data_IF_762008716494
#
_entry.id   IF_762008716494
#
_cell.length_a   1.000
_cell.length_b   1.000
_cell.length_c   1.000
_cell.angle_alpha   90.00
_cell.angle_beta   90.00
_cell.angle_gamma   90.00
#
_symmetry.space_group_name_H-M   'P 1'
#
loop_
_entity.id
_entity.type
_entity.pdbx_description
1 polymer ?
2 non-polymer ?
3 water ?
#
# COMPACT_ATOMS: atom_id res chain seq x y z
N UNK A 6 8.31 6.19 10.35
CA UNK A 6 8.65 7.17 9.27
C UNK A 6 9.41 6.51 8.13
N UNK A 7 8.95 6.72 6.91
CA UNK A 7 9.62 6.15 5.74
C UNK A 7 10.99 6.80 5.63
N UNK A 8 12.01 5.99 5.43
CA UNK A 8 13.38 6.47 5.32
C UNK A 8 13.81 6.65 3.87
N UNK A 9 14.38 7.81 3.57
CA UNK A 9 14.85 8.09 2.23
C UNK A 9 16.30 8.54 2.31
N UNK A 10 16.98 8.57 1.16
CA UNK A 10 18.37 8.98 1.10
C UNK A 10 18.50 10.08 0.05
N UNK A 11 19.05 11.22 0.45
CA UNK A 11 19.22 12.34 -0.46
C UNK A 11 19.91 11.94 -1.76
N UNK A 12 19.37 12.40 -2.87
CA UNK A 12 19.95 12.08 -4.17
C UNK A 12 19.31 10.87 -4.80
N UNK A 13 18.52 10.14 -4.02
CA UNK A 13 17.85 8.94 -4.50
C UNK A 13 16.35 9.12 -4.47
N UNK A 14 15.61 8.30 -5.23
CA UNK A 14 14.15 8.44 -5.22
C UNK A 14 13.62 7.70 -4.00
N UNK A 15 12.40 8.02 -3.61
CA UNK A 15 11.76 7.33 -2.50
C UNK A 15 10.31 7.12 -2.92
N UNK A 16 9.77 5.97 -2.57
CA UNK A 16 8.39 5.67 -2.94
C UNK A 16 7.50 5.49 -1.71
N UNK A 17 6.36 6.17 -1.73
CA UNK A 17 5.37 6.09 -0.64
C UNK A 17 4.19 5.29 -1.17
N UNK A 18 4.01 4.06 -0.67
CA UNK A 18 2.90 3.23 -1.14
C UNK A 18 1.49 3.76 -0.90
N UNK A 19 0.66 3.66 -1.94
CA UNK A 19 -0.74 4.02 -1.83
C UNK A 19 -1.37 3.17 -2.91
N UNK A 20 -2.17 2.20 -2.47
CA UNK A 20 -2.77 1.24 -3.40
C UNK A 20 -4.18 0.93 -2.95
N UNK A 21 -5.06 0.60 -3.91
CA UNK A 21 -6.42 0.26 -3.57
C UNK A 21 -6.95 -0.73 -4.59
N UNK A 22 -7.97 -1.48 -4.19
CA UNK A 22 -8.57 -2.46 -5.08
C UNK A 22 -9.53 -1.78 -6.03
N UNK A 23 -9.23 -1.81 -7.31
CA UNK A 23 -10.12 -1.21 -8.30
C UNK A 23 -11.30 -2.15 -8.56
N UNK A 24 -11.14 -3.42 -8.21
CA UNK A 24 -12.21 -4.38 -8.40
C UNK A 24 -13.37 -4.02 -7.48
N UNK A 25 -13.04 -3.59 -6.27
CA UNK A 25 -14.09 -3.22 -5.33
C UNK A 25 -14.39 -1.73 -5.27
N UNK A 26 -13.39 -0.91 -5.58
CA UNK A 26 -13.62 0.52 -5.52
C UNK A 26 -13.90 1.17 -6.87
N UNK A 27 -13.66 0.44 -7.94
CA UNK A 27 -13.82 1.01 -9.27
C UNK A 27 -12.57 1.83 -9.51
N UNK A 28 -12.39 2.35 -10.72
CA UNK A 28 -11.21 3.15 -11.02
C UNK A 28 -11.63 4.59 -10.76
N UNK A 29 -11.07 5.16 -9.70
CA UNK A 29 -11.45 6.51 -9.28
C UNK A 29 -10.28 7.49 -9.09
N UNK A 30 -10.59 8.80 -9.05
CA UNK A 30 -9.54 9.81 -8.87
C UNK A 30 -8.86 9.71 -7.50
N UNK A 31 -7.63 10.22 -7.43
CA UNK A 31 -6.91 10.22 -6.17
C UNK A 31 -6.01 11.44 -6.19
N UNK A 32 -5.51 11.80 -5.01
CA UNK A 32 -4.61 12.93 -4.93
C UNK A 32 -3.60 12.70 -3.83
N UNK A 33 -2.45 13.34 -4.00
CA UNK A 33 -1.38 13.30 -3.01
C UNK A 33 -1.26 14.74 -2.55
N UNK A 34 -0.95 14.92 -1.28
CA UNK A 34 -0.79 16.26 -0.76
C UNK A 34 0.28 16.35 0.29
N UNK A 35 0.78 17.56 0.53
CA UNK A 35 1.78 17.80 1.55
C UNK A 35 1.01 18.03 2.84
N UNK A 36 1.47 17.44 3.93
CA UNK A 36 0.79 17.61 5.20
C UNK A 36 0.11 16.34 5.67
N UNK A 37 -0.41 16.35 6.88
CA UNK A 37 -1.11 15.20 7.43
C UNK A 37 -2.52 15.21 6.86
N UNK A 38 -3.08 14.03 6.63
CA UNK A 38 -4.41 13.92 6.04
C UNK A 38 -5.55 14.73 6.66
N UNK A 39 -5.71 14.65 7.97
CA UNK A 39 -6.81 15.39 8.56
C UNK A 39 -6.62 16.90 8.66
N UNK A 40 -5.39 17.41 8.47
CA UNK A 40 -5.22 18.86 8.57
C UNK A 40 -5.12 19.57 7.21
N UNK A 41 -4.80 18.81 6.15
CA UNK A 41 -4.66 19.41 4.82
C UNK A 41 -5.31 18.59 3.70
N UNK A 42 -5.41 17.29 3.88
CA UNK A 42 -5.96 16.45 2.83
C UNK A 42 -5.11 16.79 1.61
N UNK A 43 -5.72 17.25 0.52
CA UNK A 43 -4.95 17.62 -0.65
C UNK A 43 -4.96 19.11 -0.98
N UNK A 44 -5.11 19.95 0.04
CA UNK A 44 -5.12 21.40 -0.15
C UNK A 44 -3.81 21.84 -0.79
N UNK A 45 -2.71 21.25 -0.35
CA UNK A 45 -1.39 21.55 -0.88
C UNK A 45 -1.08 20.35 -1.77
N UNK A 46 -1.74 20.30 -2.91
CA UNK A 46 -1.62 19.19 -3.84
C UNK A 46 -0.28 18.97 -4.52
N UNK A 47 0.04 17.70 -4.69
CA UNK A 47 1.26 17.28 -5.36
C UNK A 47 0.86 16.55 -6.62
N UNK A 48 -0.22 15.77 -6.52
CA UNK A 48 -0.72 14.96 -7.62
C UNK A 48 -2.24 14.82 -7.62
N UNK A 49 -2.81 14.78 -8.82
CA UNK A 49 -4.23 14.52 -9.00
C UNK A 49 -4.29 13.56 -10.17
N UNK A 50 -5.16 12.56 -10.11
CA UNK A 50 -5.34 11.64 -11.23
C UNK A 50 -6.83 11.69 -11.54
N UNK A 51 -7.21 11.13 -12.68
CA UNK A 51 -8.60 11.03 -13.04
C UNK A 51 -8.94 9.55 -12.95
N UNK A 52 -8.09 8.82 -12.24
CA UNK A 52 -8.26 7.39 -12.06
C UNK A 52 -7.41 6.58 -13.02
N UNK A 53 -7.10 7.17 -14.17
CA UNK A 53 -6.33 6.47 -15.21
C UNK A 53 -4.96 7.04 -15.49
N UNK A 54 -4.83 8.35 -15.30
CA UNK A 54 -3.57 9.02 -15.56
C UNK A 54 -3.44 10.25 -14.68
N UNK A 55 -2.22 10.74 -14.52
CA UNK A 55 -2.00 11.95 -13.71
C UNK A 55 -2.47 13.14 -14.53
N UNK A 56 -3.38 13.93 -13.95
CA UNK A 56 -3.92 15.11 -14.64
C UNK A 56 -3.38 16.42 -14.09
N UNK A 57 -2.74 16.36 -12.92
CA UNK A 57 -2.14 17.54 -12.30
C UNK A 57 -0.95 17.10 -11.46
N UNK A 58 0.12 17.89 -11.50
CA UNK A 58 1.32 17.59 -10.72
C UNK A 58 1.99 18.90 -10.31
N UNK A 59 2.44 18.98 -9.07
CA UNK A 59 3.12 20.19 -8.58
C UNK A 59 4.34 20.45 -9.46
N UNK A 60 5.15 19.41 -9.66
CA UNK A 60 6.30 19.51 -10.54
C UNK A 60 6.70 18.09 -10.95
N UNK A 61 7.60 17.99 -11.91
CA UNK A 61 8.02 16.69 -12.44
C UNK A 61 8.67 15.70 -11.50
N UNK A 62 9.12 16.15 -10.33
CA UNK A 62 9.74 15.24 -9.38
C UNK A 62 8.73 14.31 -8.73
N UNK A 63 7.45 14.67 -8.79
CA UNK A 63 6.41 13.84 -8.19
C UNK A 63 5.82 12.96 -9.29
N UNK A 64 6.12 11.66 -9.19
CA UNK A 64 5.69 10.70 -10.19
C UNK A 64 4.90 9.51 -9.66
N UNK A 65 3.95 9.05 -10.46
CA UNK A 65 3.20 7.85 -10.13
C UNK A 65 3.74 6.87 -11.17
N UNK A 66 4.68 6.04 -10.75
CA UNK A 66 5.32 5.10 -11.67
C UNK A 66 4.67 3.74 -11.77
N UNK A 67 3.67 3.49 -10.91
CA UNK A 67 2.99 2.21 -10.92
C UNK A 67 1.84 2.19 -11.90
N UNK A 68 1.10 1.08 -11.93
CA UNK A 68 -0.05 0.95 -12.81
C UNK A 68 -1.22 1.63 -12.15
N UNK A 69 -1.43 2.90 -12.50
CA UNK A 69 -2.48 3.72 -11.92
C UNK A 69 -3.87 3.12 -12.02
N UNK A 70 -4.29 2.79 -13.23
CA UNK A 70 -5.62 2.25 -13.46
C UNK A 70 -5.88 0.90 -12.79
N UNK A 71 -4.81 0.26 -12.32
CA UNK A 71 -4.94 -1.02 -11.63
C UNK A 71 -4.87 -0.85 -10.13
N UNK A 72 -4.87 0.40 -9.69
CA UNK A 72 -4.87 0.67 -8.26
C UNK A 72 -3.58 1.10 -7.60
N UNK A 73 -2.46 1.05 -8.32
CA UNK A 73 -1.21 1.46 -7.70
C UNK A 73 -0.95 2.94 -7.94
N UNK A 74 -1.29 3.75 -6.96
CA UNK A 74 -1.10 5.18 -7.05
C UNK A 74 -0.03 5.66 -6.08
N UNK A 75 0.97 4.80 -5.86
CA UNK A 75 2.09 5.11 -4.98
C UNK A 75 2.87 6.29 -5.56
N UNK A 76 3.34 7.15 -4.68
CA UNK A 76 4.10 8.33 -5.09
C UNK A 76 5.59 8.11 -5.02
N UNK A 77 6.29 8.42 -6.10
CA UNK A 77 7.73 8.34 -6.10
C UNK A 77 8.23 9.77 -6.18
N UNK A 78 9.03 10.18 -5.21
CA UNK A 78 9.61 11.52 -5.24
C UNK A 78 11.02 11.32 -5.78
N UNK A 79 11.29 11.89 -6.95
CA UNK A 79 12.60 11.75 -7.59
C UNK A 79 13.63 12.74 -7.02
N UNK A 80 14.90 12.36 -7.06
CA UNK A 80 16.00 13.21 -6.60
C UNK A 80 15.69 13.90 -5.26
N UNK A 81 15.41 13.10 -4.24
CA UNK A 81 15.08 13.66 -2.94
C UNK A 81 16.18 14.47 -2.29
N UNK A 82 15.78 15.40 -1.45
CA UNK A 82 16.69 16.23 -0.69
C UNK A 82 16.19 16.15 0.75
N UNK A 83 17.04 16.49 1.70
CA UNK A 83 16.63 16.44 3.10
C UNK A 83 15.39 17.29 3.33
N UNK A 84 15.24 18.35 2.51
CA UNK A 84 14.10 19.24 2.62
C UNK A 84 12.77 18.63 2.22
N UNK A 85 12.79 17.43 1.65
CA UNK A 85 11.55 16.76 1.25
C UNK A 85 10.93 16.07 2.47
N UNK A 86 11.67 16.03 3.57
CA UNK A 86 11.15 15.38 4.76
C UNK A 86 9.88 16.07 5.23
N UNK A 87 9.01 15.33 5.89
CA UNK A 87 7.78 15.92 6.38
C UNK A 87 6.60 15.01 6.13
N UNK A 88 5.39 15.46 6.49
CA UNK A 88 4.17 14.68 6.30
C UNK A 88 3.60 14.71 4.88
N UNK A 89 3.11 13.55 4.44
CA UNK A 89 2.47 13.43 3.13
C UNK A 89 1.17 12.69 3.33
N UNK A 90 0.19 12.99 2.50
CA UNK A 90 -1.11 12.35 2.58
C UNK A 90 -1.59 11.86 1.22
N UNK A 91 -2.07 10.62 1.19
CA UNK A 91 -2.65 10.05 -0.02
C UNK A 91 -4.15 9.93 0.22
N UNK A 92 -4.95 10.34 -0.76
CA UNK A 92 -6.41 10.21 -0.65
C UNK A 92 -6.92 9.59 -1.93
N UNK A 93 -7.58 8.43 -1.82
CA UNK A 93 -8.17 7.80 -3.00
C UNK A 93 -9.65 8.05 -2.84
N UNK A 94 -10.23 8.82 -3.78
CA UNK A 94 -11.63 9.19 -3.71
C UNK A 94 -12.62 8.12 -4.14
N UNK A 95 -12.62 7.02 -3.39
CA UNK A 95 -13.51 5.90 -3.65
C UNK A 95 -14.87 6.33 -3.10
N UNK A 96 -15.87 6.52 -3.98
CA UNK A 96 -17.18 6.96 -3.48
C UNK A 96 -17.72 6.17 -2.30
N UNK A 97 -18.02 6.88 -1.21
CA UNK A 97 -18.56 6.26 -0.02
C UNK A 97 -17.56 5.54 0.86
N UNK A 98 -16.30 5.51 0.44
CA UNK A 98 -15.28 4.81 1.23
C UNK A 98 -13.88 5.30 0.89
N UNK A 99 -13.64 6.59 1.06
CA UNK A 99 -12.32 7.15 0.76
C UNK A 99 -11.22 6.43 1.52
N UNK A 100 -10.09 6.23 0.85
CA UNK A 100 -8.92 5.59 1.47
C UNK A 100 -7.91 6.69 1.74
N UNK A 101 -7.36 6.70 2.95
CA UNK A 101 -6.38 7.70 3.37
C UNK A 101 -5.13 7.01 3.87
N UNK A 102 -3.97 7.62 3.59
CA UNK A 102 -2.71 7.10 4.11
C UNK A 102 -1.85 8.29 4.53
N UNK A 103 -1.35 8.23 5.76
CA UNK A 103 -0.48 9.27 6.31
C UNK A 103 0.95 8.76 6.37
N UNK A 104 1.88 9.55 5.88
CA UNK A 104 3.29 9.20 5.91
C UNK A 104 4.11 10.33 6.51
N UNK A 105 5.17 9.96 7.21
CA UNK A 105 6.10 10.95 7.76
C UNK A 105 7.40 10.55 7.09
N UNK A 106 7.85 11.34 6.13
CA UNK A 106 9.06 11.04 5.41
C UNK A 106 10.29 11.69 6.03
N UNK A 107 11.35 10.90 6.15
CA UNK A 107 12.61 11.39 6.69
C UNK A 107 13.69 11.07 5.67
N UNK A 108 14.26 12.11 5.07
CA UNK A 108 15.32 11.90 4.10
C UNK A 108 16.65 12.22 4.78
N UNK A 109 17.54 11.26 4.81
CA UNK A 109 18.84 11.43 5.44
C UNK A 109 19.82 12.05 4.46
N UNK A 110 20.72 12.92 4.95
CA UNK A 110 21.70 13.58 4.11
C UNK A 110 22.67 12.60 3.46
N UNK A 111 23.15 11.63 4.23
CA UNK A 111 24.06 10.62 3.71
C UNK A 111 23.67 9.25 4.25
N UNK A 112 24.31 8.24 3.63
CA UNK A 112 24.19 6.80 3.88
C UNK A 112 23.64 6.05 2.69
N UNK B 1 -15.05 -10.38 -11.29
CA UNK B 1 -14.06 -11.48 -11.24
C UNK B 1 -12.71 -11.08 -10.62
N UNK B 2 -12.06 -10.02 -11.14
CA UNK B 2 -10.75 -9.58 -10.62
C UNK B 2 -10.13 -8.32 -11.22
N UNK B 3 -8.86 -8.11 -10.83
CA UNK B 3 -7.97 -7.01 -11.25
C UNK B 3 -6.99 -6.79 -10.09
N UNK B 4 -5.69 -6.70 -10.37
CA UNK B 4 -4.71 -6.54 -9.27
C UNK B 4 -3.48 -5.66 -9.50
N UNK B 5 -2.57 -5.72 -8.52
CA UNK B 5 -1.30 -4.98 -8.52
C UNK B 5 -0.19 -6.06 -8.42
N UNK B 6 0.76 -6.05 -9.36
CA UNK B 6 1.83 -7.07 -9.48
C UNK B 6 3.13 -7.08 -8.66
N UNK B 7 3.09 -7.58 -7.42
CA UNK B 7 4.30 -7.65 -6.59
C UNK B 7 5.19 -8.82 -7.04
N UNK B 8 6.49 -8.60 -7.05
CA UNK B 8 7.45 -9.62 -7.48
C UNK B 8 8.30 -10.17 -6.34
N UNK B 9 8.37 -11.49 -6.26
CA UNK B 9 9.17 -12.14 -5.23
C UNK B 9 10.14 -13.13 -5.83
N UNK B 10 11.11 -13.56 -5.03
CA UNK B 10 12.10 -14.54 -5.48
C UNK B 10 12.02 -15.74 -4.54
N UNK B 11 11.82 -16.93 -5.11
CA UNK B 11 11.71 -18.14 -4.31
C UNK B 11 12.88 -18.31 -3.33
N UNK B 12 12.55 -18.64 -2.09
CA UNK B 12 13.56 -18.83 -1.07
C UNK B 12 13.84 -17.55 -0.31
N UNK B 13 13.18 -16.47 -0.71
CA UNK B 13 13.37 -15.18 -0.06
C UNK B 13 12.03 -14.58 0.35
N UNK B 14 12.06 -13.63 1.29
CA UNK B 14 10.80 -13.01 1.73
C UNK B 14 10.30 -11.97 0.74
N UNK B 15 9.01 -11.70 0.79
CA UNK B 15 8.40 -10.69 -0.06
C UNK B 15 7.39 -9.96 0.81
N UNK B 16 7.26 -8.66 0.59
CA UNK B 16 6.33 -7.85 1.37
C UNK B 16 5.27 -7.21 0.50
N UNK B 17 4.02 -7.32 0.94
CA UNK B 17 2.89 -6.75 0.22
C UNK B 17 2.41 -5.56 1.05
N UNK B 18 2.67 -4.34 0.58
CA UNK B 18 2.25 -3.16 1.33
C UNK B 18 0.75 -2.94 1.52
N UNK B 19 0.36 -2.69 2.76
CA UNK B 19 -1.02 -2.38 3.08
C UNK B 19 -0.92 -1.44 4.26
N UNK B 20 -1.33 -0.21 4.03
CA UNK B 20 -1.21 0.84 5.04
C UNK B 20 -2.45 1.73 5.03
N UNK B 21 -2.81 2.27 6.19
CA UNK B 21 -3.97 3.15 6.27
C UNK B 21 -3.76 4.20 7.36
N UNK B 22 -4.45 5.32 7.22
CA UNK B 22 -4.35 6.41 8.19
C UNK B 22 -5.21 6.09 9.41
N UNK B 23 -4.56 5.95 10.56
CA UNK B 23 -5.31 5.65 11.78
C UNK B 23 -5.98 6.91 12.31
N UNK B 24 -5.50 8.08 11.92
CA UNK B 24 -6.12 9.31 12.39
C UNK B 24 -7.49 9.48 11.72
N UNK B 25 -7.60 9.01 10.48
CA UNK B 25 -8.86 9.12 9.75
C UNK B 25 -9.76 7.90 9.91
N UNK B 26 -9.18 6.72 10.07
CA UNK B 26 -10.00 5.54 10.18
C UNK B 26 -10.00 4.88 11.55
N UNK B 27 -9.27 5.47 12.49
CA UNK B 27 -9.17 4.89 13.82
C UNK B 27 -8.23 3.71 13.73
N UNK B 28 -8.00 3.02 14.85
CA UNK B 28 -7.13 1.85 14.87
C UNK B 28 -8.09 0.66 14.85
N UNK B 29 -8.14 -0.04 13.73
CA UNK B 29 -9.08 -1.14 13.56
C UNK B 29 -8.50 -2.49 13.15
N UNK B 30 -9.28 -3.57 13.32
CA UNK B 30 -8.81 -4.91 12.94
C UNK B 30 -8.62 -5.00 11.43
N UNK B 31 -7.74 -5.90 11.01
CA UNK B 31 -7.51 -6.13 9.60
C UNK B 31 -7.20 -7.60 9.41
N UNK B 32 -7.32 -8.08 8.19
CA UNK B 32 -6.99 -9.46 7.91
C UNK B 32 -6.40 -9.58 6.52
N UNK B 33 -5.58 -10.60 6.35
CA UNK B 33 -4.96 -10.92 5.07
C UNK B 33 -5.57 -12.24 4.66
N UNK B 34 -5.93 -12.35 3.39
CA UNK B 34 -6.50 -13.60 2.93
C UNK B 34 -5.92 -14.07 1.61
N UNK B 35 -6.03 -15.36 1.36
CA UNK B 35 -5.56 -15.94 0.11
C UNK B 35 -6.67 -15.72 -0.90
N UNK B 36 -6.32 -15.26 -2.09
CA UNK B 36 -7.32 -15.03 -3.10
C UNK B 36 -7.68 -13.57 -3.28
N UNK B 37 -8.54 -13.30 -4.24
CA UNK B 37 -8.98 -11.94 -4.55
C UNK B 37 -9.91 -11.39 -3.49
N UNK B 38 -9.93 -10.07 -3.38
CA UNK B 38 -10.78 -9.40 -2.41
C UNK B 38 -12.26 -9.69 -2.65
N UNK B 39 -12.98 -9.84 -1.54
CA UNK B 39 -14.40 -10.17 -1.55
C UNK B 39 -14.72 -11.31 -2.50
N UNK B 40 -14.33 -12.46 -1.99
CA UNK B 40 -14.44 -13.77 -2.59
C UNK B 40 -13.62 -14.38 -1.48
N UNK B 41 -12.58 -13.61 -1.15
CA UNK B 41 -11.65 -13.95 -0.11
C UNK B 41 -11.46 -12.77 0.86
N UNK B 42 -12.56 -12.36 1.49
CA UNK B 42 -12.50 -11.28 2.48
C UNK B 42 -11.97 -12.01 3.72
N UNK B 43 -10.91 -12.78 3.46
CA UNK B 43 -10.22 -13.58 4.44
C UNK B 43 -11.01 -14.83 4.82
N UNK B 44 -11.63 -15.44 3.82
CA UNK B 44 -12.38 -16.67 4.01
C UNK B 44 -11.31 -17.70 4.37
N UNK B 45 -10.15 -17.52 3.77
CA UNK B 45 -8.96 -18.36 3.99
C UNK B 45 -7.93 -17.38 4.54
N UNK B 46 -8.12 -17.01 5.80
CA UNK B 46 -7.26 -16.05 6.49
C UNK B 46 -5.81 -16.50 6.71
N UNK B 47 -4.90 -15.54 6.56
CA UNK B 47 -3.48 -15.78 6.76
C UNK B 47 -3.06 -15.03 8.03
N UNK B 48 -3.71 -13.89 8.25
CA UNK B 48 -3.43 -13.03 9.38
C UNK B 48 -4.69 -12.32 9.86
N UNK B 49 -4.77 -12.11 11.17
CA UNK B 49 -5.86 -11.37 11.78
C UNK B 49 -5.21 -10.51 12.85
N UNK B 50 -5.64 -9.26 12.95
CA UNK B 50 -5.14 -8.38 14.00
C UNK B 50 -6.34 -7.86 14.75
N UNK B 51 -6.09 -7.26 15.91
CA UNK B 51 -7.16 -6.66 16.69
C UNK B 51 -6.97 -5.16 16.57
N UNK B 52 -6.18 -4.76 15.57
CA UNK B 52 -5.88 -3.36 15.34
C UNK B 52 -4.49 -2.99 15.83
N UNK B 53 -3.99 -3.73 16.81
CA UNK B 53 -2.68 -3.43 17.38
C UNK B 53 -1.66 -4.56 17.29
N UNK B 54 -2.13 -5.80 17.33
CA UNK B 54 -1.24 -6.94 17.26
C UNK B 54 -1.88 -8.10 16.50
N UNK B 55 -1.05 -9.00 16.00
CA UNK B 55 -1.53 -10.17 15.28
C UNK B 55 -2.16 -11.11 16.30
N UNK B 56 -3.43 -11.45 16.09
CA UNK B 56 -4.14 -12.33 17.00
C UNK B 56 -4.30 -13.73 16.43
N UNK B 57 -3.97 -13.89 15.15
CA UNK B 57 -4.06 -15.18 14.47
C UNK B 57 -3.19 -15.19 13.22
N UNK B 58 -2.50 -16.30 13.00
CA UNK B 58 -1.65 -16.47 11.83
C UNK B 58 -1.79 -17.90 11.36
N UNK B 59 -1.94 -18.10 10.05
CA UNK B 59 -2.07 -19.45 9.52
C UNK B 59 -0.85 -20.27 9.92
N UNK B 60 0.33 -19.68 9.75
CA UNK B 60 1.59 -20.32 10.14
C UNK B 60 2.66 -19.24 10.24
N UNK B 61 3.84 -19.63 10.74
CA UNK B 61 4.93 -18.68 10.94
C UNK B 61 5.49 -17.99 9.70
N UNK B 62 5.11 -18.45 8.51
CA UNK B 62 5.60 -17.84 7.28
C UNK B 62 4.96 -16.48 7.00
N UNK B 63 3.82 -16.22 7.62
CA UNK B 63 3.12 -14.96 7.42
C UNK B 63 3.35 -14.03 8.61
N UNK B 64 3.99 -12.90 8.34
CA UNK B 64 4.33 -11.95 9.40
C UNK B 64 3.98 -10.51 9.09
N UNK B 65 3.66 -9.74 10.14
CA UNK B 65 3.38 -8.32 9.99
C UNK B 65 4.54 -7.67 10.73
N UNK B 66 5.55 -7.22 9.98
CA UNK B 66 6.74 -6.63 10.55
C UNK B 66 6.74 -5.13 10.79
N UNK B 67 5.71 -4.44 10.28
CA UNK B 67 5.64 -3.00 10.46
C UNK B 67 4.94 -2.60 11.74
N UNK B 68 4.79 -1.30 11.95
CA UNK B 68 4.12 -0.79 13.14
C UNK B 68 2.61 -0.85 12.90
N UNK B 69 2.02 -1.96 13.33
CA UNK B 69 0.59 -2.19 13.16
C UNK B 69 -0.32 -1.10 13.68
N UNK B 70 -0.14 -0.69 14.94
CA UNK B 70 -0.99 0.33 15.54
C UNK B 70 -0.90 1.69 14.84
N UNK B 71 0.15 1.88 14.04
CA UNK B 71 0.34 3.13 13.33
C UNK B 71 -0.19 3.03 11.90
N UNK B 72 -0.81 1.89 11.60
CA UNK B 72 -1.39 1.71 10.28
C UNK B 72 -0.63 0.88 9.27
N UNK B 73 0.57 0.42 9.61
CA UNK B 73 1.33 -0.38 8.67
C UNK B 73 1.05 -1.87 8.92
N UNK B 74 0.11 -2.41 8.14
CA UNK B 74 -0.28 -3.79 8.27
C UNK B 74 0.16 -4.60 7.05
N UNK B 75 1.31 -4.21 6.49
CA UNK B 75 1.88 -4.87 5.33
C UNK B 75 2.26 -6.31 5.69
N UNK B 76 1.99 -7.23 4.77
CA UNK B 76 2.28 -8.65 4.97
C UNK B 76 3.64 -9.07 4.42
N UNK B 77 4.40 -9.79 5.22
CA UNK B 77 5.67 -10.32 4.76
C UNK B 77 5.52 -11.83 4.72
N UNK B 78 5.77 -12.42 3.56
CA UNK B 78 5.70 -13.86 3.40
C UNK B 78 7.14 -14.34 3.37
N UNK B 79 7.51 -15.15 4.35
CA UNK B 79 8.86 -15.67 4.45
C UNK B 79 9.09 -16.90 3.59
N UNK B 80 10.34 -17.12 3.21
CA UNK B 80 10.75 -18.28 2.43
C UNK B 80 9.73 -18.69 1.38
N UNK B 81 9.46 -17.80 0.44
CA UNK B 81 8.48 -18.08 -0.60
C UNK B 81 8.88 -19.20 -1.54
N UNK B 82 7.87 -19.80 -2.16
CA UNK B 82 8.07 -20.85 -3.14
C UNK B 82 7.23 -20.40 -4.34
N UNK B 83 7.53 -20.91 -5.51
CA UNK B 83 6.79 -20.52 -6.71
C UNK B 83 5.30 -20.74 -6.50
N UNK B 84 4.95 -21.80 -5.78
CA UNK B 84 3.56 -22.12 -5.50
C UNK B 84 2.81 -21.11 -4.67
N UNK B 85 3.50 -20.10 -4.15
CA UNK B 85 2.86 -19.04 -3.35
C UNK B 85 2.25 -18.00 -4.26
N UNK B 86 2.54 -18.09 -5.56
CA UNK B 86 2.03 -17.12 -6.51
C UNK B 86 0.52 -17.02 -6.59
N UNK B 87 0.04 -15.88 -7.08
CA UNK B 87 -1.39 -15.72 -7.21
C UNK B 87 -1.96 -14.55 -6.46
N UNK B 88 -3.29 -14.44 -6.42
CA UNK B 88 -3.97 -13.34 -5.73
C UNK B 88 -3.98 -13.41 -4.21
N UNK B 89 -3.84 -12.24 -3.60
CA UNK B 89 -3.89 -12.06 -2.15
C UNK B 89 -4.72 -10.83 -1.90
N UNK B 90 -5.32 -10.74 -0.71
CA UNK B 90 -6.15 -9.60 -0.36
C UNK B 90 -5.89 -9.07 1.03
N UNK B 91 -5.81 -7.74 1.14
CA UNK B 91 -5.66 -7.07 2.43
C UNK B 91 -7.00 -6.38 2.71
N UNK B 92 -7.54 -6.58 3.91
CA UNK B 92 -8.80 -5.96 4.27
C UNK B 92 -8.65 -5.22 5.61
N UNK B 93 -8.83 -3.91 5.59
CA UNK B 93 -8.74 -3.13 6.83
C UNK B 93 -10.19 -2.75 7.15
N UNK B 94 -10.68 -3.24 8.28
CA UNK B 94 -12.07 -3.04 8.67
C UNK B 94 -12.44 -1.69 9.28
N UNK B 95 -12.27 -0.63 8.50
CA UNK B 95 -12.62 0.71 8.92
C UNK B 95 -14.14 0.81 8.70
N UNK B 96 -14.92 0.87 9.78
CA UNK B 96 -16.38 0.95 9.65
C UNK B 96 -16.86 2.02 8.67
N UNK B 97 -17.63 1.60 7.67
CA UNK B 97 -18.16 2.53 6.69
C UNK B 97 -17.18 2.94 5.61
N UNK B 98 -15.95 2.46 5.69
CA UNK B 98 -14.96 2.81 4.68
C UNK B 98 -13.83 1.78 4.65
N UNK B 99 -14.21 0.52 4.47
CA UNK B 99 -13.22 -0.56 4.42
C UNK B 99 -12.17 -0.27 3.35
N UNK B 100 -10.92 -0.62 3.66
CA UNK B 100 -9.84 -0.46 2.71
C UNK B 100 -9.47 -1.85 2.23
N UNK B 101 -9.48 -2.02 0.91
CA UNK B 101 -9.14 -3.30 0.30
C UNK B 101 -7.97 -3.09 -0.65
N UNK B 102 -7.08 -4.08 -0.71
CA UNK B 102 -5.99 -4.05 -1.66
C UNK B 102 -5.90 -5.44 -2.28
N UNK B 103 -5.93 -5.48 -3.60
CA UNK B 103 -5.82 -6.72 -4.34
C UNK B 103 -4.39 -6.84 -4.85
N UNK B 104 -3.72 -7.92 -4.48
CA UNK B 104 -2.36 -8.14 -4.93
C UNK B 104 -2.27 -9.38 -5.81
N UNK B 105 -1.34 -9.33 -6.76
CA UNK B 105 -1.09 -10.49 -7.61
C UNK B 105 0.39 -10.75 -7.37
N UNK B 106 0.70 -11.82 -6.66
CA UNK B 106 2.09 -12.12 -6.36
C UNK B 106 2.72 -13.05 -7.38
N UNK B 107 3.85 -12.60 -7.93
CA UNK B 107 4.60 -13.40 -8.88
C UNK B 107 5.87 -13.84 -8.16
N UNK B 108 6.03 -15.13 -7.94
CA UNK B 108 7.24 -15.63 -7.30
C UNK B 108 8.08 -16.31 -8.37
N UNK B 109 9.26 -15.76 -8.63
CA UNK B 109 10.16 -16.32 -9.64
C UNK B 109 11.07 -17.35 -9.02
N UNK B 110 11.40 -18.43 -9.75
CA UNK B 110 12.29 -19.44 -9.18
C UNK B 110 13.70 -18.82 -9.15
N UNK B 111 14.57 -19.31 -8.25
CA UNK B 111 15.92 -18.76 -8.17
C UNK B 111 16.68 -18.98 -9.47
N UNK B 112 16.25 -19.99 -10.22
CA UNK B 112 16.83 -20.33 -11.51
C UNK B 112 15.71 -20.74 -12.44
N UNK B 113 15.68 -20.14 -13.63
CA UNK B 113 14.66 -20.50 -14.60
C UNK B 113 15.24 -21.63 -15.45
N UNK B 114 14.73 -22.85 -15.24
CA UNK B 114 15.16 -24.07 -15.95
C UNK B 114 15.30 -23.88 -17.44
N UNK B 115 16.27 -24.59 -18.02
CA UNK B 115 16.58 -24.55 -19.44
C UNK B 115 17.52 -23.41 -19.80
#
# INVERSE_FOLDING_TARGET
>A
MESHTAVQGLAGHPVTLPCIYSTHLGGIVPMCWGLGECRHSYCIRSLIWTNGYTVTHQRNSRYQLKGNISEGNVSLTIENTVVGDGGPYCCVVEIPGAFHFVDYMLEVKPELVPR
>B
MESHTAVQGLAGHPVTLPCIYSTHLGGIVPMCWGLGECRHSYCIRSLIWTNGYTVTHQRNSRYQLKGNISEGNVSLTIENTVVGDGGPYCCVVEIPGAFHFVDYMLEVKPELVPR
#
